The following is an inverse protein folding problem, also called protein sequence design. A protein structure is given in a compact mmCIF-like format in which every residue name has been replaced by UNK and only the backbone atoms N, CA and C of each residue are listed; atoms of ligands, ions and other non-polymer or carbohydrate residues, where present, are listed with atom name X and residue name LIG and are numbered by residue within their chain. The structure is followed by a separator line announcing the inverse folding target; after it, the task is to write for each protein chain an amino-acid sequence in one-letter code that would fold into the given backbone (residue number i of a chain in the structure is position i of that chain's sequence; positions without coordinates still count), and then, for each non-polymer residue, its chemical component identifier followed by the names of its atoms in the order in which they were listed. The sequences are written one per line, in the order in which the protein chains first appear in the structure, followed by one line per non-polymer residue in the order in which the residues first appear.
data_IF_514577748191
#
_entry.id   IF_514577748191
#
_cell.length_a   1.000
_cell.length_b   1.000
_cell.length_c   1.000
_cell.angle_alpha   90.00
_cell.angle_beta   90.00
_cell.angle_gamma   90.00
#
_symmetry.space_group_name_H-M   'P 1'
#
loop_
_entity.id
_entity.type
_entity.pdbx_description
1 polymer ?
#
# COMPACT_ATOMS: atom_id res chain seq x y z
N UNK A 1 20.86 42.14 29.02
CA UNK A 1 21.15 42.24 27.30
C UNK A 1 21.87 41.35 27.06
N UNK A 2 21.43 40.00 26.33
CA UNK A 2 22.62 39.44 25.52
C UNK A 2 23.42 40.13 24.85
N UNK A 3 24.86 39.25 24.68
CA UNK A 3 25.48 39.82 23.99
C UNK A 3 25.29 39.27 22.21
N UNK A 4 25.61 40.08 21.74
CA UNK A 4 25.74 39.77 19.94
C UNK A 4 26.34 38.83 20.06
N UNK A 5 27.41 37.86 20.09
CA UNK A 5 27.79 36.74 20.41
C UNK A 5 27.44 35.77 20.62
N UNK A 6 26.53 35.94 22.29
CA UNK A 6 25.39 34.83 22.41
C UNK A 6 24.37 34.67 21.55
N UNK A 7 23.71 35.72 21.17
CA UNK A 7 22.62 35.82 20.03
C UNK A 7 23.05 34.92 18.91
N UNK A 8 24.56 34.85 18.69
CA UNK A 8 24.84 34.90 17.18
C UNK A 8 24.75 33.03 17.14
N UNK A 9 25.90 32.33 18.29
CA UNK A 9 25.81 30.89 18.81
C UNK A 9 24.33 30.59 18.94
N UNK A 10 23.44 31.01 20.03
CA UNK A 10 22.28 30.39 19.63
C UNK A 10 21.36 30.64 18.27
N UNK A 11 21.22 31.64 17.52
CA UNK A 11 21.26 30.88 15.80
C UNK A 11 21.89 30.19 15.60
N UNK A 12 23.26 29.45 15.23
CA UNK A 12 23.99 28.82 15.14
C UNK A 12 23.21 27.22 15.55
N UNK A 13 23.58 27.25 16.77
CA UNK A 13 22.84 26.00 17.34
C UNK A 13 21.37 25.83 16.71
N UNK A 14 19.87 26.80 16.72
CA UNK A 14 19.19 26.11 16.19
C UNK A 14 18.81 26.39 14.50
N UNK A 15 19.96 26.81 13.70
CA UNK A 15 20.43 25.98 12.50
C UNK A 15 21.07 24.92 12.35
N UNK A 16 21.77 24.33 13.09
CA UNK A 16 22.54 22.97 13.05
C UNK A 16 20.68 22.11 13.85
N UNK A 17 19.89 22.20 14.45
CA UNK A 17 18.72 21.44 14.61
C UNK A 17 17.73 21.18 13.66
N UNK A 18 17.87 22.70 13.16
CA UNK A 18 17.24 22.97 11.62
C UNK A 18 17.81 21.85 10.73
N UNK A 19 19.05 21.77 10.69
CA UNK A 19 19.86 20.91 9.00
C UNK A 19 19.53 19.50 9.49
N UNK A 20 19.37 19.16 11.20
CA UNK A 20 19.24 17.71 11.34
C UNK A 20 18.13 17.39 10.81
N UNK A 21 16.78 18.01 11.44
CA UNK A 21 15.31 17.82 11.35
C UNK A 21 15.10 17.20 9.77
N UNK A 22 15.47 18.05 8.86
CA UNK A 22 15.79 18.55 7.70
C UNK A 22 16.65 16.63 6.98
N UNK A 23 17.65 16.41 7.41
CA UNK A 23 18.46 15.26 7.01
C UNK A 23 17.67 13.86 7.49
N UNK A 24 16.95 13.73 8.52
CA UNK A 24 15.95 12.90 9.33
C UNK A 24 14.78 13.10 8.43
N UNK A 25 14.17 14.58 7.85
CA UNK A 25 13.02 13.81 7.00
C UNK A 25 13.28 13.30 5.18
N UNK A 26 14.40 13.58 4.85
CA UNK A 26 14.77 13.34 4.03
C UNK A 26 15.26 11.73 4.00
N UNK A 27 16.16 11.30 5.09
CA UNK A 27 16.13 9.93 5.70
C UNK A 27 15.05 8.80 5.62
N UNK A 28 13.70 9.47 5.96
CA UNK A 28 12.33 9.31 6.37
C UNK A 28 11.89 9.24 4.72
N UNK A 29 11.50 10.03 3.87
CA UNK A 29 11.36 9.90 3.17
C UNK A 29 11.52 9.00 1.78
N UNK A 30 13.06 9.02 1.69
CA UNK A 30 14.17 7.81 0.74
C UNK A 30 13.36 6.58 1.56
N UNK A 31 13.52 6.29 2.94
CA UNK A 31 13.19 5.14 3.30
C UNK A 31 11.50 4.50 3.34
N UNK A 32 10.56 5.45 3.29
CA UNK A 32 9.06 5.53 2.29
C UNK A 32 9.06 4.66 1.03
N UNK A 33 10.01 5.93 -0.10
CA UNK A 33 9.95 5.28 -1.03
C UNK A 33 10.38 3.87 -1.42
N UNK A 34 11.59 3.50 -0.63
CA UNK A 34 12.19 2.30 -0.62
C UNK A 34 10.91 0.96 -0.42
N UNK A 35 10.27 1.30 1.01
CA UNK A 35 9.34 0.65 1.14
C UNK A 35 8.09 0.07 0.51
N UNK A 36 8.09 1.66 -0.59
CA UNK A 36 6.49 1.55 -1.48
C UNK A 36 7.36 0.38 -2.76
N UNK A 37 8.00 0.43 -3.14
CA UNK A 37 8.69 -0.16 -4.10
C UNK A 37 8.36 -1.79 -3.59
N UNK A 38 8.90 -2.10 -2.61
CA UNK A 38 9.15 -3.14 -1.90
C UNK A 38 7.07 -3.72 -2.24
N UNK A 39 6.40 -2.94 -1.40
CA UNK A 39 5.32 -3.16 -1.09
C UNK A 39 4.67 -3.37 -2.63
N UNK A 40 4.45 -2.97 -3.51
CA UNK A 40 4.01 -2.92 -5.07
C UNK A 40 4.16 -4.60 -5.46
N UNK A 41 5.38 -5.21 -5.34
CA UNK A 41 5.26 -6.51 -5.64
C UNK A 41 5.29 -7.11 -4.27
N UNK A 42 5.43 -7.37 -3.36
CA UNK A 42 4.82 -8.11 -2.35
C UNK A 42 2.74 -8.34 -2.06
N UNK A 43 2.73 -6.94 -2.41
CA UNK A 43 0.99 -6.75 -2.39
C UNK A 43 0.48 -7.80 -4.01
N UNK A 44 1.27 -7.53 -4.97
CA UNK A 44 1.02 -8.48 -6.24
C UNK A 44 1.37 -10.33 -5.99
N UNK A 45 2.10 -10.97 -5.07
CA UNK A 45 2.49 -12.12 -4.75
C UNK A 45 1.20 -12.50 -3.91
N UNK A 46 0.62 -11.37 -2.64
CA UNK A 46 0.47 -12.19 -1.81
C UNK A 46 -1.60 -12.03 -2.19
N UNK A 47 -1.58 -11.31 -3.13
CA UNK A 47 -2.82 -11.06 -3.97
C UNK A 47 -2.67 -13.13 -4.99
N UNK A 48 -2.13 -12.79 -5.55
CA UNK A 48 -1.68 -14.54 -6.41
C UNK A 48 -1.71 -15.32 -5.45
N UNK A 49 -1.52 -15.51 -4.29
CA UNK A 49 -1.23 -16.22 -3.49
C UNK A 49 -3.09 -16.18 -2.68
N UNK A 50 -3.50 -15.30 -2.64
CA UNK A 50 -4.60 -15.53 -2.55
C UNK A 50 -5.78 -16.22 -3.31
N UNK A 51 -5.35 -15.55 -4.41
CA UNK A 51 -6.30 -16.41 -5.50
C UNK A 51 -6.51 -17.59 -5.51
N UNK A 52 -5.16 -18.39 -5.86
CA UNK A 52 -4.51 -19.88 -5.79
C UNK A 52 -4.95 -20.28 -4.69
N UNK A 53 -5.36 -19.98 -3.56
CA UNK A 53 -6.22 -20.73 -2.05
C UNK A 53 -7.64 -20.54 -2.30
N UNK A 54 -8.01 -19.78 -2.60
CA UNK A 54 -9.45 -19.30 -3.47
C UNK A 54 -9.89 -20.78 -4.25
N UNK A 55 -9.13 -20.53 -5.13
CA UNK A 55 -9.30 -21.66 -6.40
C UNK A 55 -8.93 -22.93 -5.75
N UNK A 56 -8.21 -23.40 -4.75
CA UNK A 56 -7.96 -24.59 -4.62
C UNK A 56 -9.10 -24.87 -3.56
N UNK A 57 -9.63 -24.40 -2.72
CA UNK A 57 -10.80 -24.12 -1.77
C UNK A 57 -12.07 -24.63 -2.34
N UNK A 58 -12.49 -23.99 -3.26
CA UNK A 58 -13.63 -23.82 -4.42
C UNK A 58 -13.44 -25.59 -4.92
N UNK A 59 -12.22 -25.78 -5.88
CA UNK A 59 -12.11 -27.56 -5.89
C UNK A 59 -12.28 -28.27 -5.06
N UNK A 60 -11.95 -28.10 -4.33
CA UNK A 60 -12.21 -29.12 -2.79
C UNK A 60 -13.83 -29.28 -2.21
N UNK A 61 -14.05 -28.42 -2.56
CA UNK A 61 -15.55 -28.00 -2.14
C UNK A 61 -16.15 -28.69 -2.96
N UNK A 62 -15.92 -28.50 -4.22
CA UNK A 62 -16.80 -29.16 -5.49
C UNK A 62 -16.35 -30.58 -5.48
N UNK A 63 -15.48 -31.08 -5.50
CA UNK A 63 -14.57 -32.63 -4.99
C UNK A 63 -15.39 -32.78 -4.39
N UNK A 64 -15.89 -32.20 -2.98
CA UNK A 64 -16.41 -32.92 -1.53
C UNK A 64 -17.92 -33.45 -1.83
N UNK A 65 -18.48 -32.48 -2.85
CA UNK A 65 -20.00 -32.42 -3.14
C UNK A 65 -20.21 -34.10 -4.08
N UNK A 66 -18.99 -34.12 -4.79
CA UNK A 66 -19.03 -35.11 -6.17
C UNK A 66 -18.88 -36.56 -5.60
N UNK A 67 -17.85 -36.34 -4.39
CA UNK A 67 -17.49 -37.57 -3.77
C UNK A 67 -18.70 -38.07 -3.36
N UNK A 68 -19.32 -37.30 -2.06
CA UNK A 68 -20.75 -37.42 -1.67
C UNK A 68 -21.76 -37.69 -2.76
N UNK A 69 -21.91 -37.11 -3.62
CA UNK A 69 -23.02 -37.83 -4.49
C UNK A 69 -22.78 -39.26 -4.88
N UNK A 70 -21.67 -39.81 -5.49
CA UNK A 70 -20.65 -41.08 -5.88
C UNK A 70 -21.27 -42.06 -4.95
N UNK A 71 -20.94 -41.64 -3.46
CA UNK A 71 -21.26 -42.39 -2.59
C UNK A 71 -22.55 -42.76 -2.64
N UNK A 72 -23.58 -41.90 -2.41
CA UNK A 72 -25.05 -41.94 -2.47
C UNK A 72 -26.20 -42.81 -3.44
N UNK A 73 -24.91 -42.62 -4.54
CA UNK A 73 -25.78 -43.76 -5.33
C UNK A 73 -25.16 -45.18 -5.72
N UNK A 74 -24.22 -45.05 -4.87
CA UNK A 74 -23.35 -46.80 -5.08
C UNK A 74 -21.73 -46.65 -6.18
N UNK A 75 -21.41 -45.46 -6.42
CA UNK A 75 -20.37 -45.73 -7.77
C UNK A 75 -19.15 -45.68 -6.80
N UNK A 76 -19.39 -45.59 -5.42
CA UNK A 76 -18.03 -45.76 -4.84
C UNK A 76 -18.21 -46.02 -3.38
N UNK A 77 -17.14 -46.92 -2.98
CA UNK A 77 -17.63 -47.68 -1.68
C UNK A 77 -17.57 -46.22 -0.56
N UNK A 78 -18.00 -47.21 0.59
CA UNK A 78 -18.37 -45.91 1.98
C UNK A 78 -17.01 -45.70 2.45
N UNK A 79 -16.17 -46.56 2.48
CA UNK A 79 -14.97 -46.70 2.93
C UNK A 79 -14.09 -45.12 2.50
N UNK A 80 -13.94 -45.62 1.13
CA UNK A 80 -13.41 -45.10 -0.15
C UNK A 80 -13.80 -43.96 0.10
N UNK A 81 -15.04 -43.20 0.21
CA UNK A 81 -15.77 -42.02 0.11
C UNK A 81 -15.17 -41.63 1.12
N UNK A 82 -15.40 -41.89 2.91
CA UNK A 82 -15.03 -41.35 3.75
C UNK A 82 -13.33 -40.92 3.31
N UNK A 83 -12.56 -41.97 3.52
CA UNK A 83 -11.06 -41.60 3.49
C UNK A 83 -11.08 -40.12 2.55
N UNK A 84 -11.45 -40.31 1.29
CA UNK A 84 -10.92 -38.99 0.53
C UNK A 84 -12.07 -37.58 0.96
N UNK A 85 -13.23 -37.86 1.38
CA UNK A 85 -13.56 -36.51 1.89
C UNK A 85 -12.78 -35.88 3.09
N UNK A 86 -11.78 -37.08 4.12
CA UNK A 86 -10.91 -36.73 5.18
C UNK A 86 -9.66 -36.21 4.59
N UNK A 87 -9.47 -36.12 3.65
CA UNK A 87 -8.22 -35.47 3.16
C UNK A 87 -8.73 -34.17 2.40
N UNK A 88 -9.75 -34.23 1.77
CA UNK A 88 -10.44 -32.78 0.90
C UNK A 88 -10.41 -31.95 2.04
N UNK A 89 -11.16 -32.45 3.23
CA UNK A 89 -11.68 -31.15 4.35
C UNK A 89 -10.47 -31.10 5.12
N UNK A 90 -8.94 -31.86 5.08
CA UNK A 90 -8.40 -31.62 5.77
C UNK A 90 -7.67 -30.34 5.08
N UNK A 91 -7.32 -30.60 4.29
CA UNK A 91 -7.14 -29.64 2.91
C UNK A 91 -7.94 -28.21 2.65
N UNK A 92 -9.12 -28.16 2.76
CA UNK A 92 -9.69 -26.84 2.64
C UNK A 92 -9.55 -26.50 3.61
N UNK A 93 -9.70 -26.86 4.91
CA UNK A 93 -9.19 -26.56 6.64
C UNK A 93 -7.88 -25.67 6.69
N UNK A 94 -6.59 -26.19 5.74
CA UNK A 94 -5.54 -25.87 6.36
C UNK A 94 -5.57 -24.50 5.03
N UNK A 95 -5.95 -24.95 4.06
CA UNK A 95 -6.12 -23.73 2.48
C UNK A 95 -6.87 -22.18 3.35
N UNK A 96 -8.12 -22.53 3.68
CA UNK A 96 -8.94 -21.62 4.13
C UNK A 96 -8.07 -20.59 5.33
N UNK A 97 -7.31 -21.52 6.77
CA UNK A 97 -6.54 -20.93 7.72
C UNK A 97 -5.43 -20.20 7.03
N UNK A 98 -4.89 -20.65 6.12
CA UNK A 98 -4.05 -19.94 5.15
C UNK A 98 -4.56 -18.23 4.51
N UNK A 99 -5.31 -18.38 3.81
CA UNK A 99 -6.27 -17.24 3.34
C UNK A 99 -6.58 -16.09 3.94
N UNK A 100 -7.61 -16.55 5.38
CA UNK A 100 -7.64 -15.66 5.94
C UNK A 100 -6.57 -15.09 6.70
N UNK A 101 -5.17 -15.89 7.11
CA UNK A 101 -4.39 -14.97 7.82
C UNK A 101 -3.42 -13.92 6.50
N UNK A 102 -3.73 -14.36 5.13
CA UNK A 102 -2.72 -13.68 3.98
C UNK A 102 -4.14 -12.20 3.87
N UNK A 103 -4.62 -12.70 4.10
CA UNK A 103 -6.17 -11.32 3.77
C UNK A 103 -5.37 -10.30 4.99
N UNK A 104 -6.01 -10.95 6.45
CA UNK A 104 -5.96 -10.26 7.42
C UNK A 104 -4.21 -9.15 7.40
N UNK A 105 -2.96 -9.65 7.39
CA UNK A 105 -1.89 -9.35 7.41
C UNK A 105 -1.73 -8.08 5.83
N UNK A 106 -2.65 -8.75 4.51
CA UNK A 106 -2.30 -7.71 3.60
C UNK A 106 -3.07 -6.61 3.95
N UNK A 107 -4.39 -6.74 4.83
CA UNK A 107 -5.43 -5.61 5.27
C UNK A 107 -4.27 -4.50 6.17
N UNK A 108 -3.57 -5.20 7.06
CA UNK A 108 -2.97 -4.48 7.91
C UNK A 108 -1.92 -3.54 7.42
N UNK A 109 -1.16 -4.27 6.48
CA UNK A 109 -0.32 -3.38 5.78
C UNK A 109 -0.40 -2.17 4.82
N UNK A 110 -1.91 -2.73 4.12
CA UNK A 110 -2.02 -1.71 2.97
C UNK A 110 -2.64 -0.24 4.07
N UNK A 111 -3.41 -0.29 5.08
CA UNK A 111 -3.59 0.72 6.57
C UNK A 111 -2.72 1.05 6.49
N UNK A 112 -1.33 0.74 7.06
CA UNK A 112 0.18 1.19 7.37
C UNK A 112 0.99 2.11 5.88
N UNK A 113 0.55 1.21 4.95
CA UNK A 113 1.39 1.83 3.68
C UNK A 113 0.58 3.01 3.56
N UNK A 114 -0.97 3.31 3.23
CA UNK A 114 -1.85 4.02 3.62
C UNK A 114 -1.40 5.58 4.37
N UNK A 115 -1.22 5.30 6.05
CA UNK A 115 -0.96 6.12 6.71
C UNK A 115 0.48 7.45 6.09
N UNK A 116 1.70 5.85 5.49
CA UNK A 116 3.26 6.52 5.06
C UNK A 116 3.11 7.25 3.63
N UNK A 117 1.75 7.17 2.96
CA UNK A 117 2.03 7.80 1.80
C UNK A 117 1.06 9.04 1.82
N UNK A 118 0.40 9.18 2.85
CA UNK A 118 -0.51 10.70 3.67
C UNK A 118 0.67 11.27 3.64
N UNK A 119 1.32 10.84 4.58
CA UNK A 119 2.41 11.59 5.30
C UNK A 119 3.43 12.12 3.90
N UNK A 120 3.63 11.61 3.32
CA UNK A 120 4.42 12.44 2.28
C UNK A 120 3.50 13.21 0.97
N UNK A 121 2.28 12.85 1.08
CA UNK A 121 1.05 13.52 0.23
C UNK A 121 1.22 15.05 0.28
N UNK A 122 0.92 14.93 2.41
CA UNK A 122 0.77 16.25 3.22
C UNK A 122 1.56 16.84 2.63
N UNK A 123 3.25 16.60 2.40
CA UNK A 123 4.51 17.27 1.96
C UNK A 123 4.04 18.19 0.60
N UNK A 124 3.49 17.80 -0.17
CA UNK A 124 2.71 18.48 -1.23
C UNK A 124 2.39 19.49 -1.44
N UNK A 125 1.35 19.61 -0.20
CA UNK A 125 0.42 20.45 0.37
C UNK A 125 1.60 21.78 0.05
N UNK A 126 2.38 21.95 0.95
CA UNK A 126 4.15 22.79 1.56
C UNK A 126 4.51 23.23 0.85
N UNK A 127 4.73 22.29 -0.33
CA UNK A 127 6.03 22.57 -1.39
C UNK A 127 6.01 23.69 -2.17
N UNK A 128 7.04 24.66 -2.48
CA UNK A 128 6.43 25.43 -3.05
C UNK A 128 6.50 24.99 -4.97
N UNK A 129 6.02 25.90 -5.80
CA UNK A 129 5.77 25.44 -6.55
C UNK A 129 6.61 24.88 -7.67
N UNK A 130 7.72 25.30 -7.73
CA UNK A 130 8.97 24.88 -8.10
C UNK A 130 9.39 22.99 -7.84
N UNK A 131 9.29 22.66 -6.53
CA UNK A 131 9.62 21.44 -6.13
C UNK A 131 8.26 20.75 -6.70
N UNK A 132 6.90 21.40 -6.23
CA UNK A 132 5.47 20.58 -6.75
C UNK A 132 6.41 20.20 -8.10
N UNK A 133 6.74 20.75 -8.91
CA UNK A 133 6.41 20.60 -10.65
C UNK A 133 7.75 19.44 -10.67
N UNK A 134 8.87 19.59 -9.80
CA UNK A 134 9.57 18.36 -9.55
C UNK A 134 8.89 16.59 -9.61
N UNK A 135 8.16 16.62 -8.50
CA UNK A 135 8.06 16.08 -7.77
C UNK A 135 6.61 15.38 -8.61
N UNK A 136 5.62 16.03 -9.54
CA UNK A 136 4.62 15.92 -10.47
C UNK A 136 5.34 15.13 -11.43
N UNK A 137 6.03 15.55 -11.91
CA UNK A 137 7.25 15.07 -12.99
C UNK A 137 8.08 13.38 -12.75
N UNK A 138 8.30 13.44 -11.42
CA UNK A 138 9.08 12.07 -10.98
C UNK A 138 7.66 10.88 -10.94
N UNK A 139 6.29 11.58 -10.50
CA UNK A 139 5.57 10.70 -10.52
C UNK A 139 5.25 10.07 -12.11
N UNK A 140 5.07 11.50 -12.82
CA UNK A 140 4.51 11.07 -14.45
C UNK A 140 6.01 9.98 -15.27
N UNK A 141 6.94 9.94 -14.41
CA UNK A 141 7.98 9.10 -15.23
C UNK A 141 7.45 7.85 -14.79
N UNK A 142 7.34 7.55 -13.47
CA UNK A 142 7.36 6.42 -12.91
C UNK A 142 5.79 5.82 -13.79
N UNK A 143 5.03 6.41 -13.94
CA UNK A 143 3.68 5.90 -14.51
C UNK A 143 4.38 5.58 -16.26
N UNK A 144 4.98 6.31 -16.67
CA UNK A 144 5.69 5.65 -18.31
C UNK A 144 6.42 4.53 -18.51
N UNK A 145 7.33 5.09 -17.29
CA UNK A 145 7.71 3.59 -16.85
C UNK A 145 7.37 2.18 -16.51
N UNK A 146 5.63 2.34 -15.92
CA UNK A 146 5.04 1.33 -15.88
C UNK A 146 5.04 1.27 -14.12
N UNK A 147 6.10 1.68 -13.44
CA UNK A 147 6.27 1.27 -12.09
C UNK A 147 5.20 1.81 -11.25
N UNK A 148 3.82 2.31 -11.65
CA UNK A 148 2.84 3.08 -10.92
C UNK A 148 1.78 2.19 -12.24
N UNK A 149 0.59 1.77 -11.20
CA UNK A 149 -0.71 1.54 -12.18
C UNK A 149 -1.18 3.04 -12.32
N UNK A 150 -2.06 2.75 -13.17
CA UNK A 150 -3.13 4.02 -14.13
C UNK A 150 -4.45 4.18 -13.06
N UNK A 151 -4.49 3.52 -11.90
CA UNK A 151 -5.64 3.71 -10.80
C UNK A 151 -4.89 4.59 -9.95
N UNK A 152 -3.07 4.40 -9.22
CA UNK A 152 -3.07 4.61 -8.37
C UNK A 152 -2.51 6.56 -8.99
N UNK A 153 -1.86 6.06 -10.30
CA UNK A 153 -1.42 7.64 -11.20
C UNK A 153 -2.92 8.48 -11.09
N UNK A 154 -3.85 8.29 -11.69
CA UNK A 154 -4.98 8.70 -11.65
C UNK A 154 -5.34 9.26 -10.60
N UNK A 155 -5.62 8.56 -9.26
CA UNK A 155 -5.94 9.48 -7.83
C UNK A 155 -4.79 10.07 -7.36
N UNK A 156 -2.94 10.29 -8.17
CA UNK A 156 -2.38 11.27 -7.41
C UNK A 156 -2.76 12.39 -8.55
N UNK A 157 -2.53 12.36 -9.64
CA UNK A 157 -3.10 13.58 -10.80
C UNK A 157 -4.53 14.24 -10.00
N UNK A 158 -5.48 13.14 -9.74
CA UNK A 158 -6.61 13.97 -9.87
C UNK A 158 -7.01 14.82 -8.02
N UNK A 159 -5.60 14.24 -7.33
CA UNK A 159 -6.06 15.14 -5.87
C UNK A 159 -5.30 16.34 -6.12
N UNK A 160 -3.63 16.11 -6.73
CA UNK A 160 -3.18 17.38 -7.36
C UNK A 160 -4.07 18.01 -7.84
N UNK A 161 -4.68 17.93 -9.11
CA UNK A 161 -5.15 19.40 -9.63
C UNK A 161 -6.52 19.99 -8.97
N UNK A 162 -7.42 18.98 -7.82
CA UNK A 162 -7.75 19.60 -7.00
C UNK A 162 -7.09 20.56 -6.60
N UNK A 163 -5.67 20.19 -5.42
CA UNK A 163 -5.00 21.23 -4.95
C UNK A 163 -4.98 22.40 -5.69
N UNK A 164 -4.31 22.20 -6.67
CA UNK A 164 -4.01 23.42 -7.70
C UNK A 164 -5.33 24.08 -7.86
N UNK A 165 -6.50 23.97 -7.65
CA UNK A 165 -7.79 24.58 -7.91
C UNK A 165 -7.94 25.29 -6.34
N UNK A 166 -7.73 24.63 -5.87
CA UNK A 166 -8.05 25.64 -4.27
C UNK A 166 -7.12 26.75 -4.09
N UNK A 167 -5.86 26.13 -4.30
CA UNK A 167 -4.71 27.64 -4.06
C UNK A 167 -5.29 28.46 -5.24
N UNK A 168 -5.67 28.21 -6.27
CA UNK A 168 -5.96 29.48 -7.26
C UNK A 168 -6.74 30.27 -7.07
N UNK A 169 -7.83 29.55 -5.84
CA UNK A 169 -8.88 30.08 -5.40
C UNK A 169 -8.86 31.19 -4.56
N UNK A 170 -7.82 30.67 -3.62
CA UNK A 170 -7.28 31.38 -2.35
C UNK A 170 -6.44 32.42 -2.62
N UNK A 171 -5.57 32.55 -3.44
CA UNK A 171 -5.07 33.61 -4.49
C UNK A 171 -5.56 34.41 -5.07
N UNK A 172 -7.12 34.72 -4.74
CA UNK A 172 -7.80 35.32 -5.85
C UNK A 172 -8.62 36.28 -4.96
N UNK A 173 -8.11 36.28 -3.63
CA UNK A 173 -8.94 37.46 -2.64
C UNK A 173 -8.02 38.40 -2.71
N UNK A 174 -7.01 38.66 -3.04
CA UNK A 174 -5.80 39.62 -2.34
C UNK A 174 -5.54 40.63 -4.04
N UNK A 175 -6.50 40.85 -4.79
CA UNK A 175 -6.43 41.77 -5.41
C UNK A 175 -7.62 42.33 -5.60
N UNK A 176 -8.39 43.80 -5.01
CA UNK A 176 -8.81 44.44 -4.86
C UNK A 176 -9.12 45.64 -3.61
#
# INVERSE_FOLDING_TARGET
MMSVSALADRIREFSERLNALDSMWSDYHASVMRALELWHDLRREVQSRIAELQGLIDYCQDRLRDVQVKAKIGLIGEEEASRICEELRRTLDESAATLESLRSELSRLEGRVEEHMRRLMAEFLISDAEEFARRAARIEELYREGRIGEGLYRKVMSLMSLLRSERSAAGGESAS
#
